data_IF_384610393991
#
_entry.id   IF_384610393991
#
_cell.length_a   1.000
_cell.length_b   1.000
_cell.length_c   1.000
_cell.angle_alpha   90.00
_cell.angle_beta   90.00
_cell.angle_gamma   90.00
#
_symmetry.space_group_name_H-M   'P 1'
#
loop_
_entity.id
_entity.type
_entity.pdbx_description
1 polymer ?
#
# COMPACT_ATOMS: atom_id res chain seq x y z
N UNK A 1 28.92 -11.10 -31.14
CA UNK A 1 29.38 -12.06 -31.33
C UNK A 1 28.42 -13.38 -30.23
N UNK A 2 28.06 -14.09 -30.47
CA UNK A 2 27.59 -15.28 -29.26
C UNK A 2 28.56 -16.00 -29.30
N UNK A 3 29.50 -16.23 -28.08
CA UNK A 3 30.86 -17.08 -28.13
C UNK A 3 30.19 -18.66 -27.13
N UNK A 4 30.37 -19.69 -28.19
CA UNK A 4 29.27 -20.75 -28.20
C UNK A 4 29.54 -21.63 -26.61
N UNK A 5 31.25 -21.48 -26.53
CA UNK A 5 31.67 -22.21 -25.42
C UNK A 5 31.38 -21.45 -24.07
N UNK A 6 31.73 -20.10 -23.92
CA UNK A 6 31.66 -19.49 -23.04
C UNK A 6 29.95 -19.64 -22.45
N UNK A 7 28.88 -19.49 -23.61
CA UNK A 7 26.94 -20.24 -23.30
C UNK A 7 27.31 -21.23 -22.90
N UNK A 8 28.16 -22.39 -23.37
CA UNK A 8 27.97 -24.16 -23.08
C UNK A 8 28.33 -23.45 -21.29
N UNK A 9 29.40 -23.17 -21.01
CA UNK A 9 30.02 -23.40 -19.36
C UNK A 9 28.94 -22.51 -18.78
N UNK A 10 28.20 -21.63 -19.01
CA UNK A 10 27.21 -20.93 -18.36
C UNK A 10 25.85 -21.46 -18.23
N UNK A 11 25.58 -22.19 -19.27
CA UNK A 11 24.68 -23.19 -19.25
C UNK A 11 24.59 -24.28 -18.18
N UNK A 12 25.51 -24.97 -18.53
CA UNK A 12 25.87 -25.77 -17.67
C UNK A 12 25.68 -25.80 -16.21
N UNK A 13 26.68 -24.50 -15.69
CA UNK A 13 26.59 -23.93 -14.61
C UNK A 13 25.45 -23.94 -13.86
N UNK A 14 24.95 -23.11 -14.98
CA UNK A 14 22.85 -22.91 -14.22
C UNK A 14 22.57 -24.46 -13.96
N UNK A 15 22.66 -25.08 -15.27
CA UNK A 15 21.77 -26.55 -14.90
C UNK A 15 22.04 -27.80 -13.47
N UNK A 16 23.33 -27.28 -13.55
CA UNK A 16 23.66 -28.02 -12.02
C UNK A 16 23.42 -27.32 -10.86
N UNK A 17 23.68 -25.85 -10.55
CA UNK A 17 23.00 -25.48 -10.04
C UNK A 17 21.18 -25.48 -9.75
N UNK A 18 20.61 -25.57 -10.67
CA UNK A 18 19.17 -26.16 -10.15
C UNK A 18 18.73 -27.41 -10.28
N UNK A 19 19.72 -28.30 -10.84
CA UNK A 19 19.32 -29.72 -10.31
C UNK A 19 20.19 -30.13 -8.98
N UNK A 20 21.32 -28.98 -8.06
CA UNK A 20 22.05 -29.01 -6.95
C UNK A 20 20.41 -29.23 -6.05
N UNK A 21 19.96 -27.81 -6.37
CA UNK A 21 18.86 -26.84 -5.52
C UNK A 21 17.57 -28.27 -5.72
N UNK A 22 17.40 -28.65 -6.51
CA UNK A 22 15.96 -29.71 -6.67
C UNK A 22 15.94 -30.87 -5.89
N UNK A 23 17.43 -31.44 -5.98
CA UNK A 23 17.48 -32.21 -5.79
C UNK A 23 18.00 -32.78 -4.40
N UNK A 24 18.83 -31.53 -3.69
CA UNK A 24 19.01 -31.44 -2.68
C UNK A 24 18.50 -29.71 -2.19
N UNK A 25 17.93 -29.87 -1.42
CA UNK A 25 17.51 -28.21 -1.17
C UNK A 25 18.03 -27.49 0.00
N UNK A 26 19.25 -28.27 0.93
CA UNK A 26 19.60 -27.83 2.35
C UNK A 26 20.97 -27.71 1.87
N UNK A 27 21.90 -28.10 0.28
CA UNK A 27 23.12 -27.75 0.25
C UNK A 27 23.19 -26.91 -0.70
N UNK A 28 24.49 -26.00 -0.56
CA UNK A 28 24.29 -24.86 -1.36
C UNK A 28 24.90 -24.99 -2.62
N UNK A 29 23.87 -24.99 -3.26
CA UNK A 29 23.84 -25.46 -4.66
C UNK A 29 24.97 -23.91 -5.83
N UNK A 30 24.31 -22.96 -5.44
CA UNK A 30 25.41 -21.56 -6.33
C UNK A 30 26.89 -21.90 -5.47
N UNK A 31 27.46 -22.52 -4.89
CA UNK A 31 28.71 -22.76 -4.51
C UNK A 31 29.00 -23.51 -4.80
N UNK A 32 28.53 -24.79 -4.61
CA UNK A 32 28.60 -26.06 -5.50
C UNK A 32 28.91 -25.98 -6.90
N UNK A 33 28.09 -25.33 -7.48
CA UNK A 33 28.10 -25.47 -9.31
C UNK A 33 29.45 -24.07 -9.89
N UNK A 34 29.35 -22.94 -8.72
CA UNK A 34 30.21 -22.25 -8.94
C UNK A 34 31.75 -23.25 -9.12
N UNK A 35 31.81 -23.77 -7.64
CA UNK A 35 32.89 -24.59 -7.48
C UNK A 35 33.45 -25.93 -8.67
N UNK A 36 32.38 -26.51 -8.92
CA UNK A 36 32.34 -27.28 -9.86
C UNK A 36 32.65 -26.58 -11.33
N UNK A 37 32.13 -25.77 -11.54
CA UNK A 37 32.46 -24.82 -12.78
C UNK A 37 34.05 -24.55 -13.12
N UNK A 38 34.84 -24.40 -11.28
CA UNK A 38 36.21 -23.62 -11.56
C UNK A 38 37.05 -24.87 -11.87
N UNK A 39 36.69 -26.32 -11.18
CA UNK A 39 36.99 -27.48 -11.66
C UNK A 39 36.84 -28.11 -13.02
N UNK A 40 36.00 -27.87 -13.84
CA UNK A 40 35.82 -27.92 -15.37
C UNK A 40 36.59 -27.00 -15.95
N UNK A 41 36.98 -26.10 -16.10
CA UNK A 41 37.24 -24.58 -16.28
C UNK A 41 39.47 -25.48 -16.15
N UNK A 42 39.45 -25.72 -14.78
CA UNK A 42 41.25 -26.65 -14.62
C UNK A 42 41.25 -27.60 -15.53
N UNK A 43 40.39 -28.49 -15.57
CA UNK A 43 40.47 -30.28 -16.23
C UNK A 43 40.47 -30.14 -17.63
N UNK A 44 39.78 -29.05 -18.10
CA UNK A 44 39.52 -28.99 -19.39
C UNK A 44 40.31 -27.95 -20.33
N UNK A 45 41.09 -27.16 -19.56
CA UNK A 45 41.77 -25.86 -20.20
C UNK A 45 40.98 -25.27 -20.51
N UNK A 46 39.90 -24.48 -19.91
CA UNK A 46 38.61 -23.71 -20.95
C UNK A 46 39.50 -22.58 -21.32
N UNK A 47 40.12 -21.99 -20.96
CA UNK A 47 41.31 -20.62 -21.52
C UNK A 47 41.81 -21.04 -22.97
N UNK A 48 42.03 -21.90 -23.27
CA UNK A 48 42.68 -23.07 -24.60
C UNK A 48 41.17 -22.33 -25.86
N UNK A 49 40.08 -22.73 -25.40
CA UNK A 49 38.68 -22.26 -25.45
C UNK A 49 37.78 -20.82 -25.69
N UNK A 50 38.88 -20.24 -25.23
CA UNK A 50 38.52 -18.49 -24.93
C UNK A 50 37.57 -18.29 -24.43
N UNK A 51 37.43 -19.10 -23.29
CA UNK A 51 36.26 -18.86 -22.17
C UNK A 51 36.84 -18.04 -21.04
N UNK A 52 36.67 -16.87 -20.58
CA UNK A 52 37.49 -15.54 -19.91
C UNK A 52 37.16 -15.84 -18.64
N UNK A 53 38.10 -15.85 -17.64
CA UNK A 53 37.94 -16.19 -16.32
C UNK A 53 37.97 -14.47 -15.72
N UNK A 54 37.33 -14.34 -14.47
CA UNK A 54 37.39 -13.16 -13.90
C UNK A 54 38.76 -12.34 -13.34
N UNK A 55 39.90 -13.35 -13.71
CA UNK A 55 41.19 -12.33 -13.80
C UNK A 55 41.85 -12.26 -12.25
N UNK A 56 42.97 -12.13 -11.66
CA UNK A 56 43.40 -11.19 -10.39
C UNK A 56 42.65 -10.43 -9.74
N UNK A 57 41.60 -10.38 -9.30
CA UNK A 57 41.33 -9.97 -8.20
C UNK A 57 42.22 -8.94 -7.34
N UNK A 58 42.63 -7.94 -6.86
CA UNK A 58 43.59 -7.05 -5.74
C UNK A 58 43.14 -7.87 -4.48
N UNK A 59 43.92 -8.41 -3.99
CA UNK A 59 44.42 -9.01 -2.28
C UNK A 59 44.08 -7.87 -1.51
N UNK A 60 43.08 -7.93 -0.42
CA UNK A 60 44.01 -7.21 0.61
C UNK A 60 42.54 -6.37 0.99
N UNK A 61 42.52 -5.35 2.26
CA UNK A 61 41.66 -4.85 2.71
C UNK A 61 41.37 -3.06 1.85
N UNK A 62 40.41 -2.83 1.26
CA UNK A 62 39.87 -2.12 0.63
C UNK A 62 40.61 -0.73 1.33
N UNK A 63 41.46 0.21 0.88
CA UNK A 63 41.46 1.58 1.61
C UNK A 63 40.90 2.74 1.33
N UNK A 64 40.69 3.09 2.59
CA UNK A 64 39.43 4.03 2.59
C UNK A 64 39.82 5.37 1.46
N UNK A 65 39.42 6.07 0.63
CA UNK A 65 39.36 6.81 -0.28
C UNK A 65 37.97 7.60 -0.68
N UNK A 66 38.17 8.89 -0.38
CA UNK A 66 37.26 10.08 -1.00
C UNK A 66 36.95 10.05 -3.08
N UNK A 67 36.18 9.83 -3.59
CA UNK A 67 35.96 9.82 -4.64
C UNK A 67 36.27 11.31 -5.83
N UNK A 68 37.09 11.09 -6.29
CA UNK A 68 37.40 12.36 -6.95
C UNK A 68 36.31 13.05 -8.17
N UNK A 69 35.38 13.26 -7.56
CA UNK A 69 33.75 13.51 -9.03
C UNK A 69 34.17 15.79 -9.04
N UNK A 70 34.06 15.98 -10.20
CA UNK A 70 33.35 16.86 -10.65
C UNK A 70 31.85 17.37 -9.91
N UNK A 71 31.59 18.77 -10.04
CA UNK A 71 30.62 19.40 -9.22
C UNK A 71 29.25 18.96 -10.03
N UNK A 72 29.49 18.80 -11.58
CA UNK A 72 28.80 18.19 -12.72
C UNK A 72 28.58 17.08 -12.72
N UNK A 73 29.26 16.02 -12.21
CA UNK A 73 28.95 14.58 -12.04
C UNK A 73 28.53 14.71 -10.24
N UNK A 74 28.81 15.25 -9.38
CA UNK A 74 28.07 15.22 -8.10
C UNK A 74 26.19 15.35 -8.01
N UNK A 75 25.86 16.39 -8.96
CA UNK A 75 24.97 16.98 -9.49
C UNK A 75 23.85 15.60 -9.79
N UNK A 76 24.80 14.48 -10.91
CA UNK A 76 23.97 13.86 -11.22
C UNK A 76 23.93 12.10 -10.53
N UNK A 77 24.89 12.92 -9.56
CA UNK A 77 24.95 11.06 -8.21
C UNK A 77 24.31 11.72 -7.73
N UNK A 78 23.75 12.78 -7.14
CA UNK A 78 22.68 13.21 -5.81
C UNK A 78 21.62 12.79 -6.41
N UNK A 79 21.17 12.89 -7.65
CA UNK A 79 19.59 12.97 -8.18
C UNK A 79 19.76 10.99 -8.21
N UNK A 80 20.85 10.07 -8.65
CA UNK A 80 20.79 8.43 -8.76
C UNK A 80 20.72 7.79 -6.89
N UNK A 81 21.16 8.91 -6.06
CA UNK A 81 21.49 8.46 -4.92
C UNK A 81 20.19 8.76 -3.98
N UNK A 82 18.88 9.68 -4.60
CA UNK A 82 18.25 9.68 -3.60
C UNK A 82 16.71 8.40 -4.33
N UNK A 83 17.45 8.40 -5.53
CA UNK A 83 16.58 7.18 -5.42
C UNK A 83 17.13 5.47 -5.08
N UNK A 84 18.29 5.59 -5.28
CA UNK A 84 19.18 4.32 -4.14
C UNK A 84 18.22 4.45 -2.29
N UNK A 85 18.90 5.54 -2.36
CA UNK A 85 18.23 6.02 -0.86
C UNK A 85 16.74 5.44 -0.50
N UNK A 86 16.05 6.20 -1.29
CA UNK A 86 14.39 5.77 -0.90
C UNK A 86 14.42 4.48 -1.34
N UNK A 87 14.85 3.39 -2.21
CA UNK A 87 14.48 2.00 -2.33
C UNK A 87 14.96 1.38 -1.53
N UNK A 88 16.78 1.54 -0.87
CA UNK A 88 17.00 0.85 0.13
C UNK A 88 16.48 0.86 1.58
N UNK A 89 15.93 2.03 1.80
CA UNK A 89 15.22 2.34 3.17
C UNK A 89 14.06 1.52 2.74
N UNK A 90 13.03 1.63 1.77
CA UNK A 90 11.72 1.02 1.83
C UNK A 90 11.81 -0.48 2.10
N UNK A 91 12.98 -1.36 1.06
CA UNK A 91 13.43 -2.46 1.54
C UNK A 91 13.65 -2.99 2.41
N UNK A 92 14.68 -1.98 3.32
CA UNK A 92 15.12 -2.42 5.09
C UNK A 92 13.87 -2.27 5.80
N UNK A 93 12.70 -1.31 5.50
CA UNK A 93 11.65 -1.22 6.88
C UNK A 93 11.40 -2.09 5.85
N UNK A 94 10.72 -2.83 5.35
CA UNK A 94 9.85 -3.70 4.88
C UNK A 94 10.48 -5.38 5.55
N UNK A 95 11.74 -5.38 5.37
CA UNK A 95 11.87 -6.58 6.16
C UNK A 95 12.13 -6.67 8.11
N UNK A 96 12.39 -5.44 7.78
CA UNK A 96 12.59 -4.78 9.61
C UNK A 96 10.86 -5.64 10.32
N UNK A 97 10.31 -5.20 9.72
CA UNK A 97 8.48 -5.08 9.93
C UNK A 97 8.43 -6.73 9.77
N UNK A 98 8.87 -7.31 8.86
CA UNK A 98 8.67 -9.13 8.73
C UNK A 98 9.16 -9.90 9.44
N UNK A 99 10.36 -8.99 10.08
CA UNK A 99 11.11 -9.79 11.19
C UNK A 99 11.32 -9.27 12.01
N UNK A 100 10.22 -9.36 12.92
CA UNK A 100 10.51 -8.52 14.65
C UNK A 100 11.62 -9.50 15.26
N UNK A 101 12.29 -8.71 16.12
CA UNK A 101 13.65 -9.41 16.62
C UNK A 101 12.76 -10.20 17.61
N UNK A 102 13.53 -11.44 18.28
CA UNK A 102 12.90 -12.47 19.08
C UNK A 102 12.59 -11.68 20.67
N UNK A 103 11.68 -12.06 21.42
CA UNK A 103 11.55 -11.29 22.70
C UNK A 103 12.42 -11.51 23.54
N UNK A 104 13.09 -10.17 23.97
CA UNK A 104 14.04 -10.56 25.44
C UNK A 104 12.94 -10.32 26.44
N UNK A 105 13.43 -11.06 27.79
CA UNK A 105 12.82 -11.20 28.91
C UNK A 105 12.73 -9.52 29.88
N UNK A 106 11.19 -9.33 30.12
CA UNK A 106 10.71 -8.00 30.09
C UNK A 106 10.69 -6.95 29.30
N UNK A 107 11.20 -7.48 28.02
CA UNK A 107 10.50 -6.32 26.66
C UNK A 107 9.26 -5.41 26.75
N UNK A 108 8.93 -4.65 26.68
CA UNK A 108 7.12 -4.27 26.26
C UNK A 108 7.46 -4.60 24.69
N UNK A 109 5.71 -4.94 24.21
CA UNK A 109 5.45 -4.72 23.34
C UNK A 109 5.91 -2.84 21.94
N UNK A 110 5.75 -2.17 22.53
CA UNK A 110 6.10 -0.90 21.95
C UNK A 110 7.37 -1.08 21.64
N UNK A 111 8.49 -1.81 22.49
CA UNK A 111 10.37 -1.77 22.40
C UNK A 111 10.39 -1.89 21.50
N UNK A 112 9.30 -2.96 20.72
CA UNK A 112 9.71 -3.63 19.36
C UNK A 112 9.92 -2.74 18.29
N UNK A 113 8.69 -1.59 18.51
CA UNK A 113 8.43 -0.88 17.09
C UNK A 113 9.43 -0.91 16.64
N UNK A 114 9.92 -0.95 15.13
CA UNK A 114 10.88 -0.30 14.37
C UNK A 114 10.82 1.13 14.35
N UNK A 115 11.62 1.52 15.16
CA UNK A 115 11.96 3.35 14.87
C UNK A 115 11.91 4.00 12.93
N UNK A 116 11.67 4.47 12.59
CA UNK A 116 11.66 4.62 11.26
C UNK A 116 12.83 5.82 11.12
N UNK A 117 13.08 6.87 11.96
CA UNK A 117 14.49 7.76 11.87
C UNK A 117 15.55 7.15 12.38
N UNK A 118 15.57 6.13 13.78
CA UNK A 118 16.58 4.96 13.72
C UNK A 118 17.65 4.24 12.43
N UNK A 119 16.11 3.83 11.96
CA UNK A 119 16.48 2.84 10.73
C UNK A 119 17.35 3.80 9.81
N UNK A 120 16.49 4.72 9.35
CA UNK A 120 16.69 5.64 8.28
C UNK A 120 18.96 5.94 8.72
N UNK A 121 18.92 6.53 10.11
CA UNK A 121 19.87 7.03 10.38
C UNK A 121 20.95 6.28 10.07
N UNK A 122 21.05 4.41 10.98
CA UNK A 122 21.64 3.81 10.74
C UNK A 122 22.56 3.37 9.39
N UNK A 123 20.95 3.00 8.44
CA UNK A 123 21.11 2.96 7.08
C UNK A 123 22.12 4.18 6.64
N UNK A 124 21.80 5.70 6.82
CA UNK A 124 22.66 6.21 6.15
C UNK A 124 24.36 6.45 6.72
N UNK A 125 24.71 5.41 8.26
CA UNK A 125 25.62 5.36 8.40
C UNK A 125 26.57 4.13 7.50
N UNK A 126 26.04 2.98 7.34
CA UNK A 126 26.45 2.39 6.79
C UNK A 126 26.45 2.60 5.34
N UNK A 127 26.32 3.27 4.65
CA UNK A 127 26.09 3.77 3.30
C UNK A 127 27.63 4.68 3.27
N UNK A 128 27.65 5.61 4.38
CA UNK A 128 28.75 6.87 4.49
C UNK A 128 29.48 5.75 4.41
N UNK A 129 29.58 4.75 5.12
CA UNK A 129 30.94 3.61 5.58
C UNK A 129 30.95 2.97 4.27
N UNK A 130 30.54 2.40 3.92
CA UNK A 130 30.79 1.82 2.95
C UNK A 130 31.04 2.76 1.19
N UNK A 131 31.06 3.67 1.34
CA UNK A 131 31.30 4.94 0.09
C UNK A 131 32.32 5.20 0.25
N UNK A 132 32.95 5.47 1.79
CA UNK A 132 34.33 5.66 2.04
C UNK A 132 35.70 3.97 1.26
N UNK A 133 35.03 2.99 1.39
CA UNK A 133 35.53 1.81 1.56
C UNK A 133 35.54 1.29 -0.69
N UNK A 134 34.96 2.58 -0.92
CA UNK A 134 34.16 2.10 -2.58
C UNK A 134 33.80 1.16 -2.61
N UNK A 135 32.84 0.86 -2.01
CA UNK A 135 31.54 -0.27 -1.52
C UNK A 135 30.14 -0.16 -2.75
N UNK A 136 29.48 -1.09 -2.69
CA UNK A 136 28.73 -0.46 -3.06
C UNK A 136 27.47 -0.58 -2.31
N UNK A 137 26.24 0.32 -2.48
CA UNK A 137 25.28 0.54 -1.83
C UNK A 137 24.56 -0.95 -1.23
N UNK A 138 23.80 -0.91 -0.04
CA UNK A 138 23.88 -2.31 0.44
C UNK A 138 22.12 -2.05 0.96
N UNK A 139 21.62 -3.16 1.22
CA UNK A 139 20.13 -2.85 1.06
C UNK A 139 19.58 -4.58 2.06
N UNK A 140 18.52 -4.85 2.79
CA UNK A 140 18.10 -6.19 3.67
C UNK A 140 17.98 -7.32 2.34
N UNK A 141 18.29 -8.19 3.16
CA UNK A 141 18.06 -9.33 2.34
C UNK A 141 17.38 -10.70 3.13
N UNK A 142 15.89 -10.61 2.61
CA UNK A 142 14.89 -11.32 2.98
C UNK A 142 15.19 -12.98 3.33
N UNK A 143 15.71 -13.27 2.54
CA UNK A 143 16.33 -14.85 2.48
C UNK A 143 17.42 -15.29 3.33
N UNK A 144 18.32 -13.95 3.51
CA UNK A 144 19.22 -14.37 4.46
C UNK A 144 18.84 -13.91 5.94
N UNK A 145 17.77 -13.05 6.13
CA UNK A 145 17.09 -12.80 7.34
C UNK A 145 16.15 -14.04 7.72
N UNK A 146 15.59 -14.33 6.93
CA UNK A 146 14.71 -15.64 6.92
C UNK A 146 15.66 -17.20 7.34
N UNK A 147 16.23 -17.43 6.88
CA UNK A 147 17.79 -18.44 7.72
C UNK A 147 17.85 -18.37 8.86
N UNK A 148 18.63 -16.87 9.24
CA UNK A 148 18.71 -16.85 10.92
C UNK A 148 17.67 -16.73 11.46
N UNK A 149 16.18 -16.41 10.99
CA UNK A 149 15.21 -16.75 11.72
C UNK A 149 15.13 -18.39 12.17
N UNK A 150 14.91 -18.77 10.91
CA UNK A 150 15.32 -20.15 11.29
C UNK A 150 15.93 -21.24 11.75
N UNK A 151 17.11 -20.76 11.80
CA UNK A 151 18.62 -20.89 12.78
C UNK A 151 18.38 -20.58 14.19
N UNK A 152 16.73 -20.01 14.39
CA UNK A 152 17.22 -19.59 15.68
C UNK A 152 18.07 -18.38 16.67
N UNK A 153 18.42 -17.59 15.12
CA UNK A 153 19.65 -16.59 15.60
C UNK A 153 19.04 -15.79 16.81
N UNK A 154 19.23 -15.53 17.89
CA UNK A 154 18.77 -14.52 18.85
C UNK A 154 19.98 -13.29 19.31
N UNK A 155 20.90 -12.93 18.04
CA UNK A 155 21.62 -11.89 18.66
C UNK A 155 22.75 -11.67 17.08
N UNK A 156 23.15 -10.78 17.01
CA UNK A 156 23.87 -10.23 15.75
C UNK A 156 25.37 -11.09 15.71
N UNK A 157 25.57 -11.60 15.91
CA UNK A 157 26.76 -12.44 16.55
C UNK A 157 26.79 -13.49 15.31
N UNK A 158 25.78 -13.68 14.46
CA UNK A 158 26.18 -14.40 13.45
C UNK A 158 26.74 -13.15 12.01
N UNK A 159 25.81 -12.21 12.37
CA UNK A 159 26.35 -11.38 11.46
C UNK A 159 27.89 -10.64 11.58
N UNK A 160 28.49 -10.49 12.41
CA UNK A 160 29.67 -10.93 12.82
C UNK A 160 30.61 -11.89 12.37
N UNK A 161 30.25 -13.16 12.70
CA UNK A 161 30.99 -14.61 11.94
C UNK A 161 30.76 -14.39 10.51
N UNK A 162 29.97 -13.79 10.17
CA UNK A 162 29.50 -13.77 8.45
C UNK A 162 30.90 -12.67 8.21
N UNK A 163 30.79 -11.70 8.67
CA UNK A 163 31.35 -10.36 7.99
C UNK A 163 32.89 -11.44 8.38
N UNK A 164 33.78 -11.65 9.08
CA UNK A 164 35.20 -12.01 9.89
C UNK A 164 35.16 -13.67 8.04
N UNK A 165 33.94 -14.44 7.69
CA UNK A 165 34.13 -15.01 6.77
C UNK A 165 34.76 -14.31 5.75
N UNK A 166 34.03 -13.38 5.62
CA UNK A 166 34.03 -12.29 3.89
C UNK A 166 35.05 -11.58 3.57
N UNK A 167 35.68 -11.18 5.21
CA UNK A 167 36.77 -10.45 4.88
C UNK A 167 38.08 -12.05 5.08
N UNK A 168 38.31 -13.23 6.14
CA UNK A 168 38.84 -14.61 4.97
C UNK A 168 38.93 -14.47 3.80
N UNK A 169 37.96 -15.05 3.41
CA UNK A 169 38.42 -14.94 1.52
C UNK A 169 38.62 -14.02 0.99
N UNK A 170 37.95 -12.49 1.22
CA UNK A 170 39.03 -11.41 0.73
C UNK A 170 40.53 -11.13 0.50
N UNK A 171 41.32 -12.14 2.17
CA UNK A 171 42.25 -11.73 2.21
C UNK A 171 43.05 -13.02 1.26
N UNK A 172 42.09 -13.93 0.88
CA UNK A 172 43.14 -15.21 0.78
C UNK A 172 42.43 -15.89 -1.04
N UNK A 173 41.30 -15.04 -1.60
CA UNK A 173 40.77 -15.40 -2.61
C UNK A 173 41.82 -14.54 -3.98
N UNK A 174 42.72 -13.98 -3.77
CA UNK A 174 43.48 -13.21 -4.89
C UNK A 174 43.60 -14.05 -6.30
N UNK A 175 44.21 -15.77 -5.74
CA UNK A 175 44.91 -16.57 -6.47
C UNK A 175 43.52 -17.76 -7.24
N UNK A 176 42.08 -17.38 -6.13
CA UNK A 176 41.48 -18.58 -6.60
C UNK A 176 40.91 -17.70 -7.52
N UNK A 177 40.22 -16.34 -7.51
CA UNK A 177 39.48 -15.86 -8.60
C UNK A 177 39.82 -16.04 -10.31
N UNK A 178 41.40 -16.02 -9.98
CA UNK A 178 41.71 -16.33 -11.74
C UNK A 178 41.28 -17.48 -12.58
N UNK A 179 41.01 -18.79 -11.65
CA UNK A 179 39.75 -20.22 -12.12
C UNK A 179 38.40 -19.71 -12.33
N UNK A 180 37.98 -18.74 -11.51
CA UNK A 180 36.32 -18.56 -11.75
C UNK A 180 36.26 -18.13 -13.41
N UNK A 181 35.34 -18.68 -14.05
CA UNK A 181 34.99 -18.24 -15.10
C UNK A 181 33.72 -16.85 -15.01
N UNK A 182 33.71 -16.27 -15.90
CA UNK A 182 32.79 -15.09 -15.74
C UNK A 182 31.47 -15.51 -16.46
N UNK A 183 31.03 -16.65 -16.98
CA UNK A 183 29.82 -17.23 -17.66
C UNK A 183 29.17 -18.00 -16.25
N UNK A 184 30.60 -18.44 -15.34
CA UNK A 184 29.66 -18.97 -14.24
C UNK A 184 28.69 -18.05 -13.33
N UNK A 185 29.84 -16.82 -13.17
CA UNK A 185 28.94 -15.93 -12.57
C UNK A 185 27.83 -14.91 -12.75
N UNK A 186 27.86 -15.22 -14.53
CA UNK A 186 26.39 -15.03 -15.09
C UNK A 186 25.25 -15.98 -15.01
N UNK A 187 25.85 -17.53 -14.68
CA UNK A 187 24.40 -18.43 -14.10
C UNK A 187 24.38 -18.17 -12.59
N UNK A 188 25.15 -17.74 -12.18
CA UNK A 188 24.28 -17.48 -10.30
C UNK A 188 23.68 -16.25 -10.44
N UNK A 189 24.09 -15.13 -11.40
CA UNK A 189 23.33 -14.18 -11.47
C UNK A 189 21.71 -14.40 -11.80
N UNK A 190 21.42 -15.18 -13.08
CA UNK A 190 20.64 -15.73 -13.80
C UNK A 190 19.59 -16.80 -12.46
N UNK A 191 20.13 -17.17 -11.99
CA UNK A 191 19.41 -18.25 -10.56
C UNK A 191 18.96 -17.53 -9.38
N UNK A 192 19.72 -16.17 -9.29
CA UNK A 192 19.22 -15.67 -8.13
C UNK A 192 17.78 -14.95 -8.75
N UNK A 193 18.11 -14.19 -9.71
CA UNK A 193 16.72 -13.72 -10.63
C UNK A 193 15.61 -14.33 -10.57
N UNK A 194 15.74 -15.97 -11.22
CA UNK A 194 14.93 -16.72 -10.66
C UNK A 194 14.07 -17.44 -9.45
N UNK A 195 14.93 -16.86 -8.51
CA UNK A 195 14.35 -17.08 -6.95
C UNK A 195 13.58 -15.61 -6.74
N UNK A 196 14.16 -14.32 -7.31
CA UNK A 196 13.14 -13.09 -7.04
C UNK A 196 11.76 -13.31 -7.63
N UNK A 197 11.94 -14.00 -8.82
CA UNK A 197 10.49 -13.51 -9.58
C UNK A 197 9.21 -14.56 -8.69
N UNK A 198 8.36 -13.96 -7.86
CA UNK A 198 7.31 -14.33 -7.12
C UNK A 198 5.73 -14.48 -8.46
N UNK A 199 5.53 -15.37 -9.36
CA UNK A 199 4.87 -15.56 -10.22
C UNK A 199 3.13 -15.64 -9.03
N UNK A 200 3.24 -16.19 -8.22
CA UNK A 200 2.34 -16.30 -7.44
C UNK A 200 1.84 -15.13 -6.49
N UNK A 201 2.57 -14.53 -6.39
CA UNK A 201 2.21 -12.69 -6.06
C UNK A 201 1.36 -12.02 -7.06
N UNK A 202 1.81 -12.20 -8.24
CA UNK A 202 1.60 -11.50 -9.47
C UNK A 202 -0.23 -11.50 -9.99
N UNK A 203 0.03 -13.21 -9.56
CA UNK A 203 -0.99 -13.81 -10.07
C UNK A 203 -2.07 -13.61 -8.95
N UNK A 204 -2.11 -13.68 -7.58
CA UNK A 204 -2.56 -13.27 -6.45
C UNK A 204 -3.52 -11.68 -6.38
N UNK A 205 -2.17 -10.96 -7.07
CA UNK A 205 -2.31 -9.39 -7.11
C UNK A 205 -3.65 -8.92 -8.46
N UNK A 206 -3.40 -9.77 -9.54
CA UNK A 206 -4.34 -9.76 -10.62
C UNK A 206 -6.21 -10.59 -10.31
N UNK A 207 -5.66 -11.20 -9.31
CA UNK A 207 -7.08 -12.18 -9.27
C UNK A 207 -7.73 -11.01 -8.27
N UNK A 208 -7.13 -10.42 -7.13
CA UNK A 208 -7.76 -9.50 -6.19
C UNK A 208 -8.07 -7.76 -6.81
N UNK A 209 -7.11 -7.18 -7.36
CA UNK A 209 -7.32 -5.96 -8.11
C UNK A 209 -6.39 -5.80 -8.76
N UNK A 210 -7.18 -5.83 -10.21
CA UNK A 210 -6.63 -5.99 -11.81
C UNK A 210 -5.78 -4.03 -11.60
N UNK A 211 -6.54 -2.89 -11.43
CA UNK A 211 -5.60 -1.95 -11.04
C UNK A 211 -4.19 -2.22 -10.46
N UNK A 212 -4.31 -2.44 -9.08
CA UNK A 212 -2.65 -2.96 -8.48
C UNK A 212 -2.15 -3.73 -9.92
N UNK A 213 -2.30 -4.78 -10.13
CA UNK A 213 -1.55 -5.37 -11.22
C UNK A 213 -1.04 -4.44 -12.40
N UNK A 214 -2.16 -3.77 -13.01
CA UNK A 214 -1.48 -3.02 -14.17
C UNK A 214 -0.54 -1.79 -13.92
N UNK A 215 -0.61 -1.31 -12.42
CA UNK A 215 0.46 -0.72 -11.80
C UNK A 215 1.80 -1.21 -11.54
N UNK A 216 1.77 -2.38 -11.20
CA UNK A 216 2.73 -3.47 -10.55
C UNK A 216 3.03 -3.74 -12.47
N UNK A 217 2.85 -4.20 -13.32
CA UNK A 217 3.45 -4.39 -14.47
C UNK A 217 3.97 -3.09 -15.35
N UNK A 218 2.93 -1.89 -15.58
CA UNK A 218 3.91 -0.44 -15.75
C UNK A 218 5.06 -0.02 -15.40
N UNK A 219 5.30 -0.52 -13.94
CA UNK A 219 6.15 -0.06 -13.22
C UNK A 219 7.71 -0.99 -13.90
N UNK A 220 7.15 -2.65 -13.72
CA UNK A 220 8.08 -3.90 -14.23
C UNK A 220 8.18 -3.24 -15.89
N UNK A 221 7.92 -3.15 -16.60
CA UNK A 221 7.87 -2.37 -18.02
C UNK A 221 8.93 -1.04 -18.07
N UNK A 222 8.49 -0.06 -17.17
CA UNK A 222 9.05 1.27 -17.10
C UNK A 222 10.67 1.19 -16.27
N UNK A 223 10.77 0.11 -15.48
CA UNK A 223 12.02 -0.34 -15.15
C UNK A 223 13.02 -0.72 -15.89
N UNK A 224 12.83 -2.21 -17.11
CA UNK A 224 13.62 -2.61 -18.22
C UNK A 224 13.34 -1.55 -18.77
N UNK A 225 12.78 -0.86 -19.38
CA UNK A 225 12.81 0.12 -20.30
C UNK A 225 13.88 1.17 -20.43
N UNK A 226 13.37 1.82 -18.87
CA UNK A 226 14.29 3.24 -18.86
C UNK A 226 15.19 3.22 -17.85
N UNK A 227 15.08 1.94 -16.98
CA UNK A 227 16.04 1.77 -15.87
C UNK A 227 15.41 2.02 -14.96
N UNK A 228 16.41 1.66 -13.58
CA UNK A 228 15.71 1.40 -12.19
C UNK A 228 15.52 2.79 -11.84
N UNK A 229 16.17 3.50 -12.07
CA UNK A 229 16.05 5.06 -11.76
C UNK A 229 14.29 5.61 -11.95
N UNK A 230 14.58 5.41 -13.53
CA UNK A 230 12.92 6.13 -14.71
C UNK A 230 11.92 4.89 -13.67
N UNK A 231 11.89 3.76 -13.21
CA UNK A 231 10.80 2.58 -13.24
C UNK A 231 10.37 3.44 -11.45
N UNK A 232 11.37 3.25 -10.98
CA UNK A 232 10.89 3.72 -9.47
C UNK A 232 10.21 5.07 -9.25
N UNK A 233 10.81 6.19 -10.60
CA UNK A 233 9.81 7.36 -10.65
C UNK A 233 8.50 7.09 -11.02
N UNK A 234 8.43 6.82 -11.89
CA UNK A 234 7.23 6.18 -12.60
C UNK A 234 6.32 5.35 -11.79
N UNK A 235 6.99 4.43 -10.73
CA UNK A 235 6.21 3.89 -9.70
C UNK A 235 5.79 4.57 -8.72
N UNK A 236 6.44 5.75 -7.87
CA UNK A 236 5.84 6.68 -7.28
C UNK A 236 4.74 7.42 -7.37
N UNK A 237 5.23 8.13 -8.89
CA UNK A 237 3.71 8.88 -9.47
C UNK A 237 2.57 8.32 -9.60
N UNK A 238 2.66 7.29 -10.41
CA UNK A 238 1.28 6.07 -10.92
C UNK A 238 0.83 5.82 -9.15
N UNK A 239 1.77 5.51 -8.21
CA UNK A 239 1.00 5.46 -6.57
C UNK A 239 0.39 6.37 -6.49
N UNK A 240 0.91 7.88 -6.35
CA UNK A 240 0.37 9.28 -5.53
C UNK A 240 -1.02 9.49 -6.76
N UNK A 241 -0.69 9.00 -8.23
CA UNK A 241 -1.81 8.89 -8.99
C UNK A 241 -3.08 8.57 -8.50
N UNK A 242 -2.46 7.28 -8.44
CA UNK A 242 -4.33 6.10 -7.79
C UNK A 242 -4.12 6.70 -6.41
N UNK A 243 -3.46 7.01 -5.16
CA UNK A 243 -3.89 7.56 -4.00
C UNK A 243 -4.75 8.78 -4.35
N UNK A 244 -4.60 9.90 -5.05
CA UNK A 244 -4.99 10.90 -5.51
C UNK A 244 -6.56 10.77 -6.00
N UNK A 245 -6.58 10.07 -6.77
CA UNK A 245 -7.59 9.60 -7.38
C UNK A 245 -8.74 9.13 -6.11
N UNK A 246 -8.39 8.07 -5.51
CA UNK A 246 -9.19 7.20 -4.49
C UNK A 246 -9.75 8.56 -3.58
N UNK A 247 -8.42 9.72 -2.74
CA UNK A 247 -9.37 10.62 -2.21
C UNK A 247 -10.15 11.50 -2.95
N UNK A 248 -10.10 11.84 -4.57
CA UNK A 248 -10.73 13.62 -4.96
C UNK A 248 -12.40 12.54 -5.29
N UNK A 249 -12.67 10.75 -5.04
CA UNK A 249 -13.58 10.05 -5.39
C UNK A 249 -13.82 9.09 -4.45
N UNK A 250 -14.05 9.38 -3.54
CA UNK A 250 -14.73 8.80 -2.14
C UNK A 250 -16.18 7.99 -2.01
N UNK A 251 -15.98 7.02 -1.50
CA UNK A 251 -17.31 6.39 -1.33
C UNK A 251 -18.35 7.21 -0.34
N UNK A 252 -19.83 7.17 -1.37
CA UNK A 252 -20.77 7.91 -0.80
C UNK A 252 -21.82 6.98 -0.74
N UNK A 253 -22.77 7.45 0.15
CA UNK A 253 -24.20 6.31 0.44
C UNK A 253 -25.17 7.45 0.15
N UNK A 254 -26.92 7.07 -0.27
CA UNK A 254 -27.61 6.96 0.49
C UNK A 254 -28.03 6.11 1.71
N UNK A 255 -28.51 6.96 2.83
CA UNK A 255 -28.73 6.28 3.63
C UNK A 255 -30.06 6.18 4.12
N UNK A 256 -31.09 4.80 4.22
CA UNK A 256 -32.34 4.67 4.48
C UNK A 256 -32.17 3.81 5.88
N UNK A 257 -34.02 3.50 6.27
CA UNK A 257 -33.73 2.44 7.25
C UNK A 257 -33.95 0.81 7.01
N UNK A 258 -34.09 0.07 7.73
CA UNK A 258 -33.77 -1.51 7.47
C UNK A 258 -34.24 -1.67 8.23
N UNK A 259 -35.43 -2.37 7.59
CA UNK A 259 -36.82 -2.74 8.90
C UNK A 259 -36.83 -4.07 9.71
N UNK A 260 -36.27 -3.66 11.22
CA UNK A 260 -35.76 -4.76 12.03
C UNK A 260 -34.40 -4.22 12.45
N UNK A 261 -33.49 -3.59 11.63
CA UNK A 261 -32.51 -3.08 12.02
C UNK A 261 -31.94 -1.67 12.41
N UNK A 262 -31.47 -1.49 13.89
CA UNK A 262 -31.16 -0.18 14.24
C UNK A 262 -30.20 0.64 13.58
N UNK A 263 -30.37 1.76 13.17
CA UNK A 263 -30.33 2.58 12.50
C UNK A 263 -29.87 3.25 10.87
N UNK A 264 -29.62 4.28 10.17
CA UNK A 264 -29.38 3.89 8.60
C UNK A 264 -28.67 3.41 8.18
N UNK A 265 -28.80 2.74 6.51
CA UNK A 265 -27.66 2.05 6.10
C UNK A 265 -27.59 2.45 4.90
N UNK A 266 -26.44 1.90 4.09
CA UNK A 266 -26.34 2.46 2.55
C UNK A 266 -27.89 1.06 2.15
N UNK A 267 -28.74 2.25 1.34
CA UNK A 267 -29.26 1.82 0.16
C UNK A 267 -28.90 0.77 -0.77
N UNK A 268 -27.83 1.15 -1.37
CA UNK A 268 -27.36 0.44 -2.12
C UNK A 268 -26.91 -1.00 -1.69
N UNK A 269 -26.03 -0.99 -0.24
CA UNK A 269 -25.90 -2.78 0.79
C UNK A 269 -27.19 -2.74 1.05
N UNK A 270 -28.06 -2.20 1.10
CA UNK A 270 -29.43 -3.18 1.94
C UNK A 270 -30.90 -2.30 0.95
N UNK A 271 -31.55 -3.61 -0.04
CA UNK A 271 -32.04 -3.09 -0.90
C UNK A 271 -33.26 -2.92 -0.62
N UNK A 272 -33.66 -3.65 1.07
CA UNK A 272 -34.56 -3.30 1.71
C UNK A 272 -35.05 -2.08 2.85
N UNK A 273 -33.89 -1.26 2.54
CA UNK A 273 -33.48 0.31 2.80
C UNK A 273 -34.84 0.94 2.44
N UNK A 274 -35.89 1.69 3.44
CA UNK A 274 -36.42 2.72 2.75
C UNK A 274 -35.90 3.99 3.10
N UNK A 275 -36.03 5.47 2.27
CA UNK A 275 -35.44 6.52 2.64
C UNK A 275 -36.99 6.69 2.77
N UNK A 276 -37.09 8.46 3.94
CA UNK A 276 -38.12 8.83 4.14
C UNK A 276 -38.87 10.08 3.36
N UNK A 277 -39.59 10.15 2.65
CA UNK A 277 -40.20 11.10 1.98
C UNK A 277 -39.68 12.60 2.08
N UNK A 278 -39.31 13.16 1.10
CA UNK A 278 -38.77 14.30 1.70
C UNK A 278 -37.45 14.68 2.31
N UNK A 279 -37.10 13.93 2.82
CA UNK A 279 -36.10 13.72 3.72
C UNK A 279 -34.82 12.89 2.80
N UNK A 280 -33.58 13.15 2.40
CA UNK A 280 -32.34 12.88 1.94
C UNK A 280 -31.44 12.75 3.15
N UNK A 281 -30.62 11.51 3.81
CA UNK A 281 -29.45 11.44 4.33
C UNK A 281 -28.20 10.82 3.42
N UNK A 282 -26.89 11.80 2.92
CA UNK A 282 -25.97 11.62 2.83
C UNK A 282 -25.20 11.40 3.32
N UNK A 283 -24.33 9.54 3.36
CA UNK A 283 -22.57 10.09 3.93
C UNK A 283 -21.87 9.80 2.56
N UNK A 284 -20.71 10.73 3.12
CA UNK A 284 -19.76 10.84 1.93
C UNK A 284 -18.59 10.47 3.16
N UNK A 285 -17.32 9.44 2.65
CA UNK A 285 -16.87 8.84 3.83
C UNK A 285 -15.47 8.98 3.25
N UNK A 286 -15.40 10.52 3.38
CA UNK A 286 -13.68 11.22 3.40
C UNK A 286 -13.83 12.22 4.21
N UNK A 287 -12.44 12.99 4.32
CA UNK A 287 -11.90 14.41 4.31
C UNK A 287 -12.67 14.77 3.53
N UNK A 288 -13.16 16.50 3.13
CA UNK A 288 -13.23 17.24 2.62
C UNK A 288 -12.24 18.11 2.22
N UNK A 289 -11.81 18.46 0.86
CA UNK A 289 -11.02 19.48 0.01
C UNK A 289 -10.98 19.34 -0.76
N UNK A 290 -10.26 20.57 -1.71
CA UNK A 290 -10.39 21.10 -2.80
C UNK A 290 -11.09 19.82 -4.11
N UNK A 291 -9.83 18.76 -4.23
CA UNK A 291 -10.00 17.77 -5.04
C UNK A 291 -11.11 17.48 -5.24
N UNK A 292 -11.65 16.89 -3.94
CA UNK A 292 -12.91 16.50 -3.83
C UNK A 292 -15.01 17.14 -3.69
N UNK A 293 -14.18 18.21 -2.96
CA UNK A 293 -15.67 19.18 -3.37
C UNK A 293 -16.92 19.19 -3.98
N UNK A 294 -15.99 18.92 -5.45
CA UNK A 294 -16.72 19.47 -6.23
C UNK A 294 -17.54 17.64 -7.23
N UNK A 295 -16.63 16.95 -6.48
CA UNK A 295 -17.70 15.50 -6.55
C UNK A 295 -18.71 15.43 -5.87
N UNK A 296 -18.47 16.04 -3.79
CA UNK A 296 -19.97 15.59 -3.17
C UNK A 296 -20.70 16.60 -4.22
N UNK A 297 -20.87 18.06 -4.39
CA UNK A 297 -21.44 18.73 -4.73
C UNK A 297 -22.44 17.85 -6.08
N UNK A 298 -21.72 17.94 -7.26
CA UNK A 298 -22.38 17.01 -8.29
C UNK A 298 -23.23 15.54 -7.89
N UNK A 299 -22.71 14.89 -6.74
CA UNK A 299 -23.24 14.37 -6.51
C UNK A 299 -24.60 14.10 -5.63
N UNK A 300 -24.68 15.51 -4.39
CA UNK A 300 -25.69 15.70 -4.11
C UNK A 300 -26.65 16.61 -5.07
N UNK A 301 -26.56 16.89 -6.24
CA UNK A 301 -27.48 17.24 -6.99
C UNK A 301 -27.82 16.59 -7.91
N UNK A 302 -27.40 15.38 -8.47
CA UNK A 302 -27.38 14.30 -8.46
C UNK A 302 -28.62 13.35 -8.00
N UNK A 303 -28.24 13.27 -6.74
CA UNK A 303 -29.18 12.47 -5.96
C UNK A 303 -30.61 13.41 -5.99
N UNK A 304 -30.79 14.90 -5.96
CA UNK A 304 -31.78 15.62 -5.84
C UNK A 304 -32.80 15.52 -7.01
N UNK A 305 -32.15 15.47 -8.37
CA UNK A 305 -32.62 15.48 -9.43
C UNK A 305 -33.26 13.90 -9.33
N UNK A 306 -32.82 12.84 -8.60
CA UNK A 306 -32.79 11.45 -9.15
C UNK A 306 -34.23 11.38 -8.08
N UNK A 307 -34.43 11.68 -7.21
CA UNK A 307 -35.30 11.64 -5.83
C UNK A 307 -36.62 12.33 -6.71
N UNK A 308 -36.08 14.23 -7.34
CA UNK A 308 -37.57 14.73 -8.16
C UNK A 308 -37.84 13.91 -9.14
N UNK A 309 -37.40 12.66 -10.06
CA UNK A 309 -37.95 12.15 -10.83
C UNK A 309 -38.80 11.19 -10.21
N UNK A 310 -37.76 10.62 -9.27
CA UNK A 310 -38.63 9.47 -8.93
C UNK A 310 -39.80 9.29 -8.24
N UNK A 311 -40.01 10.56 -7.07
CA UNK A 311 -41.10 10.94 -6.29
C UNK A 311 -41.69 12.55 -6.63
N UNK A 312 -42.61 12.72 -8.01
CA UNK A 312 -42.67 13.89 -8.64
C UNK A 312 -43.59 14.41 -7.44
N UNK A 313 -44.22 13.91 -6.40
CA UNK A 313 -45.74 14.17 -5.51
C UNK A 313 -45.18 14.79 -3.98
N UNK A 314 -43.64 14.51 -4.16
CA UNK A 314 -43.29 14.33 -2.76
C UNK A 314 -41.58 15.37 -2.49
N UNK A 315 -41.96 16.58 -2.78
CA UNK A 315 -40.88 17.14 -3.29
C UNK A 315 -39.62 17.45 -1.94
N UNK A 316 -38.57 17.68 -2.00
CA UNK A 316 -37.53 17.34 -1.15
C UNK A 316 -37.42 18.24 -0.29
N UNK A 317 -37.11 18.37 1.03
CA UNK A 317 -37.24 19.36 1.85
C UNK A 317 -36.08 19.69 2.55
N UNK A 318 -35.22 18.34 3.66
CA UNK A 318 -34.49 18.12 3.89
C UNK A 318 -33.11 17.44 3.19
N UNK A 319 -31.86 18.22 2.84
CA UNK A 319 -30.54 17.47 2.52
C UNK A 319 -29.62 17.39 4.18
N UNK A 320 -29.74 15.80 4.43
CA UNK A 320 -28.09 15.93 5.47
C UNK A 320 -27.28 15.12 4.80
N UNK A 321 -26.04 16.02 5.50
CA UNK A 321 -24.87 15.51 5.27
C UNK A 321 -24.58 14.42 6.24
N UNK A 322 -24.10 13.34 6.67
CA UNK A 322 -23.83 12.69 7.60
C UNK A 322 -21.98 12.50 7.06
N UNK A 323 -21.72 13.54 8.43
CA UNK A 323 -19.77 14.22 8.27
C UNK A 323 -18.83 12.95 9.77
N UNK A 324 -19.87 12.36 9.72
CA UNK A 324 -19.20 11.39 10.81
C UNK A 324 -17.53 10.67 10.24
N UNK A 325 -17.29 10.05 8.71
CA UNK A 325 -15.86 10.68 8.68
C UNK A 325 -15.30 11.64 8.03
N UNK A 326 -15.78 12.59 8.05
CA UNK A 326 -15.27 13.92 7.52
C UNK A 326 -14.14 14.17 8.83
N UNK A 327 -12.70 14.03 8.55
CA UNK A 327 -12.05 14.10 9.59
C UNK A 327 -11.32 15.53 9.84
N UNK A 328 -11.35 15.97 8.58
CA UNK A 328 -10.57 17.33 8.14
C UNK A 328 -11.41 18.13 6.78
N UNK A 329 -11.30 19.54 6.95
CA UNK A 329 -11.62 20.15 5.94
C UNK A 329 -11.01 21.50 5.54
N UNK A 330 -10.55 21.58 4.11
CA UNK A 330 -10.05 23.26 3.26
C UNK A 330 -10.75 24.40 3.44
N UNK A 331 -10.27 25.42 2.98
CA UNK A 331 -11.25 26.80 3.24
C UNK A 331 -11.95 26.42 1.51
N UNK A 332 -11.15 25.92 0.59
CA UNK A 332 -12.14 25.47 -0.99
C UNK A 332 -13.00 24.27 -0.51
N UNK A 333 -12.99 23.50 0.32
CA UNK A 333 -14.44 23.01 0.58
C UNK A 333 -15.26 23.58 1.40
N UNK A 334 -14.97 24.51 2.68
CA UNK A 334 -15.99 25.22 2.43
C UNK A 334 -16.21 25.82 2.07
N UNK A 335 -16.18 26.71 0.82
CA UNK A 335 -16.65 27.99 -0.13
C UNK A 335 -17.50 26.69 -0.59
N UNK A 336 -17.39 25.37 -0.93
CA UNK A 336 -18.06 24.78 -2.09
C UNK A 336 -19.13 24.15 -1.21
N UNK A 337 -19.07 23.98 -0.08
CA UNK A 337 -20.28 23.64 1.23
C UNK A 337 -21.16 25.10 1.61
N UNK A 338 -20.62 25.95 1.52
CA UNK A 338 -21.84 27.29 1.61
C UNK A 338 -22.27 27.53 0.19
N UNK A 339 -21.53 27.15 -0.85
CA UNK A 339 -22.51 27.24 -2.22
C UNK A 339 -23.28 26.32 -2.37
N UNK A 340 -23.23 25.07 -1.73
CA UNK A 340 -24.23 23.89 -2.09
C UNK A 340 -25.26 23.89 -0.84
N UNK A 341 -25.20 25.15 0.03
CA UNK A 341 -26.49 25.58 0.88
C UNK A 341 -27.40 26.31 0.27
N UNK A 342 -26.55 27.27 -0.73
CA UNK A 342 -27.16 28.29 -1.21
C UNK A 342 -27.93 27.61 -2.47
N UNK A 343 -27.46 27.05 -3.27
CA UNK A 343 -28.12 25.79 -4.30
C UNK A 343 -29.17 25.39 -3.80
N UNK A 344 -29.10 24.73 -2.65
CA UNK A 344 -30.32 24.41 -2.08
C UNK A 344 -31.38 25.08 -1.41
N UNK A 345 -31.24 25.71 -1.03
CA UNK A 345 -32.34 26.72 -0.13
C UNK A 345 -32.95 27.44 -1.33
N UNK A 346 -32.03 27.85 -2.55
CA UNK A 346 -32.89 28.12 -3.69
C UNK A 346 -33.85 27.45 -4.62
N UNK A 347 -33.34 25.94 -3.41
CA UNK A 347 -34.47 25.39 -3.85
C UNK A 347 -35.79 24.39 -3.02
N UNK A 348 -35.84 24.86 -1.82
CA UNK A 348 -36.16 25.36 -0.97
C UNK A 348 -35.98 23.56 -0.28
N UNK A 349 -34.63 23.60 -0.10
CA UNK A 349 -34.08 22.69 0.34
C UNK A 349 -33.26 23.10 1.58
N UNK A 350 -33.22 22.62 2.78
CA UNK A 350 -32.42 22.76 4.13
C UNK A 350 -31.25 22.02 4.10
N UNK A 351 -29.94 22.14 4.36
CA UNK A 351 -29.00 21.73 4.07
C UNK A 351 -29.00 21.43 5.99
N UNK A 352 -28.25 20.34 6.29
CA UNK A 352 -28.75 19.79 7.57
C UNK A 352 -27.17 19.08 7.90
N UNK A 353 -25.87 19.01 9.12
CA UNK A 353 -25.10 18.16 9.45
C UNK A 353 -25.76 17.06 10.57
N UNK A 354 -24.99 15.87 10.34
CA UNK A 354 -25.35 15.12 11.34
C UNK A 354 -23.78 14.60 11.37
N UNK A 355 -23.35 14.46 12.50
CA UNK A 355 -22.58 13.54 13.36
C UNK A 355 -21.22 14.62 13.72
N UNK A 356 -21.23 15.75 13.40
CA UNK A 356 -20.61 16.88 13.55
C UNK A 356 -19.45 16.49 14.54
N UNK A 357 -18.04 16.70 13.81
CA UNK A 357 -16.81 16.61 15.26
C UNK A 357 -17.00 17.99 15.42
N UNK A 358 -16.41 18.42 17.01
CA UNK A 358 -15.65 19.99 17.21
C UNK A 358 -14.73 20.73 15.90
N UNK A 359 -13.48 19.90 16.02
CA UNK A 359 -12.63 20.59 14.96
C UNK A 359 -13.40 21.11 13.67
N UNK A 360 -14.32 19.95 12.79
CA UNK A 360 -15.02 20.93 11.69
C UNK A 360 -16.12 21.41 11.94
N UNK A 361 -16.72 21.50 12.72
CA UNK A 361 -17.55 22.22 13.23
C UNK A 361 -17.19 24.04 13.43
N UNK A 362 -15.74 24.00 14.56
CA UNK A 362 -14.99 25.22 14.43
C UNK A 362 -14.70 25.78 13.01
N UNK A 363 -14.17 24.69 11.84
CA UNK A 363 -13.45 25.54 10.47
C UNK A 363 -15.32 25.63 10.17
N UNK A 364 -16.24 25.23 9.85
CA UNK A 364 -17.58 25.56 9.44
C UNK A 364 -18.11 26.81 10.20
N UNK A 365 -17.92 27.26 11.39
CA UNK A 365 -18.46 28.67 12.09
C UNK A 365 -17.03 29.36 11.43
N UNK A 366 -16.30 29.07 11.48
CA UNK A 366 -14.93 30.38 10.80
C UNK A 366 -15.38 30.35 9.46
N UNK A 367 -15.64 29.79 8.53
CA UNK A 367 -15.92 29.95 7.47
C UNK A 367 -17.00 30.56 7.04
N UNK A 368 -18.09 30.26 8.29
CA UNK A 368 -19.14 31.11 8.03
C UNK A 368 -20.36 30.32 7.14
N UNK A 369 -19.71 28.68 7.26
CA UNK A 369 -21.18 28.02 6.25
C UNK A 369 -22.06 27.56 7.71
N UNK A 370 -21.64 27.44 9.23
CA UNK A 370 -22.40 27.55 10.09
C UNK A 370 -22.78 28.91 10.50
N UNK A 371 -23.63 29.26 10.79
CA UNK A 371 -24.38 30.72 11.68
C UNK A 371 -25.90 30.43 12.26
N UNK A 372 -26.36 31.52 13.06
CA UNK A 372 -27.40 31.23 13.57
C UNK A 372 -28.50 30.88 13.32
N UNK A 373 -28.38 30.98 11.74
CA UNK A 373 -29.74 30.98 11.01
C UNK A 373 -30.00 29.27 10.23
N UNK A 374 -28.95 28.96 10.68
CA UNK A 374 -28.54 27.10 10.81
C UNK A 374 -28.52 25.93 11.64
N UNK A 375 -27.79 26.72 12.88
CA UNK A 375 -28.01 25.61 14.13
C UNK A 375 -28.69 24.56 14.79
N UNK A 376 -29.96 25.01 13.97
CA UNK A 376 -31.14 24.14 14.08
C UNK A 376 -31.26 23.00 13.35
N UNK A 377 -30.08 22.91 12.36
CA UNK A 377 -30.11 22.21 11.53
C UNK A 377 -28.48 20.70 11.68
N UNK A 378 -28.53 21.46 12.44
CA UNK A 378 -26.69 20.35 13.53
C UNK A 378 -27.81 19.56 14.34
N UNK A 379 -27.46 18.13 13.94
CA UNK A 379 -28.19 16.87 14.33
C UNK A 379 -26.89 16.11 15.30
N UNK A 380 -26.73 16.06 16.88
CA UNK A 380 -25.94 14.64 17.16
C UNK A 380 -25.64 13.40 16.93
N UNK A 381 -26.99 12.72 16.05
CA UNK A 381 -26.97 11.15 15.45
C UNK A 381 -28.16 11.20 14.34
N UNK A 382 -28.15 10.44 13.35
CA UNK A 382 -29.39 9.96 12.77
C UNK A 382 -30.54 10.15 13.15
N UNK A 383 -30.64 9.00 14.29
CA UNK A 383 -31.82 9.29 15.08
C UNK A 383 -32.51 10.13 15.53
N UNK A 384 -31.68 11.46 16.38
CA UNK A 384 -32.24 12.24 16.51
C UNK A 384 -32.46 13.20 15.05
N UNK A 385 -31.79 13.37 14.65
CA UNK A 385 -32.12 14.02 12.95
C UNK A 385 -33.28 13.47 12.30
N UNK A 386 -33.65 12.00 12.66
CA UNK A 386 -35.06 11.48 11.94
C UNK A 386 -36.05 12.01 12.48
N UNK A 387 -35.99 12.15 14.19
CA UNK A 387 -37.09 12.56 14.76
C UNK A 387 -37.61 13.84 14.76
N UNK A 388 -36.48 14.70 14.71
CA UNK A 388 -37.02 16.20 14.65
C UNK A 388 -37.16 15.95 12.90
N UNK A 389 -36.78 15.53 11.61
CA UNK A 389 -37.44 15.68 10.71
C UNK A 389 -39.30 15.05 10.71
N UNK A 390 -39.47 14.34 11.54
CA UNK A 390 -41.18 13.67 11.57
C UNK A 390 -41.66 14.94 12.34
N UNK A 391 -40.99 15.06 13.31
CA UNK A 391 -41.99 16.40 13.79
C UNK A 391 -42.12 17.54 13.34
N UNK A 392 -41.18 18.03 12.62
CA UNK A 392 -41.46 19.15 11.36
C UNK A 392 -41.97 19.22 10.51
N UNK A 393 -42.36 17.65 9.76
CA UNK A 393 -43.11 17.04 8.77
C UNK A 393 -44.45 17.26 9.16
N UNK A 394 -44.75 16.64 10.80
CA UNK A 394 -46.41 17.12 11.13
C UNK A 394 -46.68 18.28 11.37
N UNK A 395 -46.06 19.56 11.61
CA UNK A 395 -46.37 20.54 11.55
C UNK A 395 -46.67 21.24 10.66
N UNK A 396 -45.93 20.93 9.25
CA UNK A 396 -45.76 21.65 8.10
C UNK A 396 -46.83 20.99 6.84
N UNK A 397 -47.64 21.71 6.33
CA UNK A 397 -48.68 21.29 5.71
C UNK A 397 -47.84 20.73 4.24
N UNK A 398 -46.57 21.32 4.05
CA UNK A 398 -45.78 21.66 2.90
C UNK A 398 -45.01 20.57 2.54
N UNK A 399 -45.04 19.53 3.81
CA UNK A 399 -44.37 18.49 3.75
C UNK A 399 -44.49 17.46 3.28
N UNK A 400 -44.19 15.96 2.39
CA UNK A 400 -44.83 14.90 1.79
C UNK A 400 -45.39 14.46 2.82
N UNK A 401 -46.66 13.53 2.97
CA UNK A 401 -47.43 12.78 3.49
C UNK A 401 -46.39 12.07 4.00
N UNK A 402 -46.12 11.29 5.58
CA UNK A 402 -45.09 10.52 5.75
C UNK A 402 -45.85 9.20 6.21
N UNK A 403 -47.26 9.23 5.93
CA UNK A 403 -48.06 7.45 6.53
C UNK A 403 -47.37 6.26 5.22
N UNK A 404 -47.02 6.87 4.18
CA UNK A 404 -46.31 5.69 3.05
C UNK A 404 -44.87 5.82 3.28
N UNK A 405 -44.83 4.26 3.67
CA UNK A 405 -43.66 3.59 3.62
C UNK A 405 -43.20 3.51 1.89
N UNK A 406 -42.06 4.11 1.58
CA UNK A 406 -41.30 4.05 0.24
C UNK A 406 -41.24 2.84 -0.06
N UNK A 407 -41.49 2.46 -1.30
CA UNK A 407 -41.05 0.85 -2.08
C UNK A 407 -39.72 0.88 -1.77
N UNK A 408 -38.78 -0.48 -1.31
CA UNK A 408 -37.63 -0.50 -1.94
C UNK A 408 -36.92 -0.19 -2.96
N UNK A 409 -35.75 1.08 -3.36
CA UNK A 409 -35.45 1.59 -4.42
C UNK A 409 -35.12 0.68 -5.59
N UNK A 410 -33.94 -0.81 -4.81
CA UNK A 410 -33.20 -1.10 -5.75
C UNK A 410 -33.20 -2.84 -4.84
N UNK A 411 -33.39 -4.02 -6.23
CA UNK A 411 -32.80 -5.35 -5.57
C UNK A 411 -31.41 -5.16 -5.57
N UNK A 412 -30.80 -4.87 -4.50
CA UNK A 412 -28.83 -5.13 -4.71
C UNK A 412 -28.99 -6.63 -4.39
N UNK A 413 -27.41 -6.96 -5.13
CA UNK A 413 -27.05 -8.16 -4.64
C UNK A 413 -26.13 -8.00 -3.67
N UNK A 414 -26.22 -8.46 -2.37
CA UNK A 414 -24.85 -7.59 -1.72
C UNK A 414 -24.53 -8.87 -0.57
N UNK A 415 -23.48 -9.28 -0.41
CA UNK A 415 -23.29 -10.57 0.72
C UNK A 415 -24.13 -10.57 1.77
N UNK A 416 -24.81 -10.11 2.34
CA UNK A 416 -25.97 -9.88 3.63
C UNK A 416 -27.09 -10.19 3.41
N UNK A 417 -27.71 -10.13 1.66
CA UNK A 417 -29.19 -10.81 1.42
C UNK A 417 -29.14 -12.25 1.62
N UNK A 418 -28.13 -13.30 1.63
CA UNK A 418 -28.17 -14.75 1.76
C UNK A 418 -28.51 -15.45 2.90
N UNK A 419 -27.96 -14.41 3.91
CA UNK A 419 -27.78 -15.01 5.28
C UNK A 419 -29.83 -15.03 5.72
N UNK A 420 -30.76 -14.50 5.38
CA UNK A 420 -32.08 -14.23 5.69
C UNK A 420 -33.04 -15.18 4.85
N UNK A 421 -33.08 -15.85 3.99
CA UNK A 421 -33.81 -16.73 3.24
C UNK A 421 -33.26 -18.02 3.89
N UNK A 422 -32.70 -18.38 4.71
CA UNK A 422 -31.76 -19.56 5.47
C UNK A 422 -32.01 -19.37 6.86
N UNK A 423 -32.37 -18.42 7.92
CA UNK A 423 -32.13 -18.05 9.29
C UNK A 423 -33.33 -19.15 10.08
N UNK A 424 -33.53 -20.23 10.03
CA UNK A 424 -34.28 -20.60 11.11
C UNK A 424 -32.93 -20.84 12.24
N UNK A 425 -33.22 -19.90 13.22
CA UNK A 425 -32.70 -20.04 14.59
C UNK A 425 -31.37 -20.64 14.82
N UNK A 426 -30.52 -19.62 14.12
CA UNK A 426 -29.05 -19.99 14.87
C UNK A 426 -28.53 -19.44 15.94
N UNK A 427 -28.67 -19.70 16.92
CA UNK A 427 -28.01 -19.24 18.58
C UNK A 427 -26.71 -19.08 18.06
N UNK A 428 -26.34 -17.59 18.85
CA UNK A 428 -25.15 -17.18 19.18
C UNK A 428 -24.08 -18.19 19.99
N UNK A 429 -23.35 -18.51 19.56
CA UNK A 429 -22.13 -19.65 20.22
C UNK A 429 -21.64 -18.76 21.46
N UNK A 430 -22.09 -18.86 22.40
CA UNK A 430 -21.03 -18.38 23.32
C UNK A 430 -20.39 -18.01 24.27
N UNK A 431 -19.57 -16.95 23.96
CA UNK A 431 -17.90 -16.21 24.76
C UNK A 431 -17.51 -17.01 25.44
N UNK A 432 -16.78 -18.42 25.33
CA UNK A 432 -15.85 -18.11 26.87
C UNK A 432 -14.58 -17.78 26.68
N UNK A 433 -14.88 -17.15 28.15
CA UNK A 433 -13.45 -16.45 28.35
C UNK A 433 -12.43 -17.50 28.54
N UNK A 434 -11.26 -17.24 28.28
CA UNK A 434 -10.00 -17.53 28.48
C UNK A 434 -9.69 -17.90 30.22
N UNK A 435 -9.84 -18.36 31.17
CA UNK A 435 -9.30 -19.22 32.35
C UNK A 435 -7.73 -19.04 32.13
N UNK A 436 -7.16 -18.59 32.91
CA UNK A 436 -5.09 -18.11 33.45
C UNK A 436 -4.49 -18.63 32.48
#
# INVERSE_FOLDING_TARGET
>A
ETHLPTVAVGLATLVAILGIHRLRPRWPAALLGVVGSMLVYVVISLDDYGVSAVGAVPSGFPTPSLPDVSGAEFQRLVVAALGVAIMAYSDNMLFARAFPSPSLPGERPSDREVDPQNELAALGAVHAAVGIFGGFPVSSSGSRTALAVAAHARTQVYSLVAAACVLVVILLAGSITTLLPNAALGAVVVYAATRLVHIDKFVRLFRFRRREFLLAVTTLVGTVVYGILAGVGLAVALALLDMGQRMARPRSAVLGRVPGVAGMHSVADYPEAETLPGLVVYRYDAPLFFANIGDLRRNAQRIIDEERTAYPGEPLRWFLLNVEAVSQIDITACDGLGDLQHDLAAQDIRLGFVRIKNDLYQALLRAGVIDETNQDMLFPTLVVAEERYLEWARRNPVAPTVERERAPVRKATGPWTAERDGAGTASLPASESPSV
#
